data_IF_366150658866
#
_entry.id   IF_366150658866
#
_cell.length_a   1.000
_cell.length_b   1.000
_cell.length_c   1.000
_cell.angle_alpha   90.00
_cell.angle_beta   90.00
_cell.angle_gamma   90.00
#
_symmetry.space_group_name_H-M   'P 1'
#
loop_
_entity.id
_entity.type
_entity.pdbx_description
1 polymer ?
#
# COMPACT_ATOMS: atom_id res chain seq x y z
N UNK A 1 16.00 -24.22 16.48
CA UNK A 1 15.98 -24.94 15.23
C UNK A 1 14.61 -24.66 13.57
N UNK A 2 13.15 -24.65 14.80
CA UNK A 2 12.14 -24.08 13.54
C UNK A 2 12.08 -23.23 12.32
N UNK A 3 12.56 -22.32 13.65
CA UNK A 3 12.49 -20.46 13.13
C UNK A 3 13.80 -20.56 12.09
N UNK A 4 14.70 -20.99 12.38
CA UNK A 4 16.22 -21.14 11.10
C UNK A 4 15.87 -21.59 9.90
N UNK A 5 14.85 -22.77 9.81
CA UNK A 5 14.48 -23.90 8.59
C UNK A 5 13.57 -22.95 8.13
N UNK A 6 12.82 -22.21 8.75
CA UNK A 6 11.66 -21.06 8.29
C UNK A 6 12.20 -20.25 7.31
N UNK A 7 13.35 -19.31 8.14
CA UNK A 7 13.86 -18.41 7.17
C UNK A 7 14.40 -18.56 6.40
N UNK A 8 15.13 -20.23 6.16
CA UNK A 8 15.95 -20.24 5.04
C UNK A 8 15.45 -20.90 3.80
N UNK A 9 14.06 -21.33 4.19
CA UNK A 9 13.21 -22.06 3.33
C UNK A 9 12.04 -20.35 2.23
N UNK A 10 12.28 -19.45 3.45
CA UNK A 10 11.78 -18.28 3.14
C UNK A 10 12.51 -17.64 1.86
N UNK A 11 14.20 -17.30 2.27
CA UNK A 11 15.02 -16.92 1.38
C UNK A 11 15.30 -17.85 -0.01
N UNK A 12 15.02 -19.31 0.19
CA UNK A 12 15.33 -20.18 -1.12
C UNK A 12 13.99 -19.55 -2.20
N UNK A 13 12.74 -19.71 -1.48
CA UNK A 13 11.64 -19.11 -2.32
C UNK A 13 11.75 -17.46 -2.84
N UNK A 14 11.97 -16.62 -2.02
CA UNK A 14 12.28 -15.51 -2.59
C UNK A 14 13.74 -15.44 -3.88
N UNK A 15 14.34 -15.98 -3.99
CA UNK A 15 15.45 -16.49 -4.71
C UNK A 15 14.91 -17.07 -6.01
N UNK A 16 13.89 -17.92 -5.60
CA UNK A 16 13.36 -19.06 -7.04
C UNK A 16 12.21 -17.74 -7.27
N UNK A 17 11.36 -17.01 -6.81
CA UNK A 17 10.69 -16.05 -7.03
C UNK A 17 11.29 -14.91 -8.02
N UNK A 18 12.56 -14.37 -7.75
CA UNK A 18 13.34 -13.11 -7.85
C UNK A 18 13.37 -13.83 -9.77
N UNK A 19 14.20 -15.10 -9.68
CA UNK A 19 14.78 -16.14 -10.83
C UNK A 19 13.67 -16.01 -11.68
N UNK A 20 12.82 -16.63 -11.53
CA UNK A 20 11.55 -16.66 -12.26
C UNK A 20 10.97 -15.70 -12.97
N UNK A 21 11.17 -14.28 -12.15
CA UNK A 21 10.60 -13.02 -12.44
C UNK A 21 10.93 -12.75 -13.56
N UNK A 22 12.68 -12.61 -13.28
CA UNK A 22 13.91 -12.38 -14.23
C UNK A 22 13.49 -12.77 -15.92
N UNK A 23 13.84 -14.37 -15.81
CA UNK A 23 13.69 -14.96 -16.69
C UNK A 23 12.33 -14.46 -17.86
N UNK A 24 11.45 -14.46 -17.13
CA UNK A 24 10.29 -13.92 -17.96
C UNK A 24 9.61 -12.46 -17.99
N UNK A 25 11.54 -11.62 -17.88
CA UNK A 25 11.24 -10.10 -17.84
C UNK A 25 11.07 -9.57 -19.16
N UNK A 26 11.74 -10.17 -20.37
CA UNK A 26 12.33 -10.54 -21.57
C UNK A 26 13.08 -8.90 -21.40
N UNK A 27 12.61 -8.06 -22.46
CA UNK A 27 12.95 -6.13 -22.57
C UNK A 27 12.73 -5.22 -21.46
N UNK A 28 11.68 -5.61 -20.29
CA UNK A 28 11.08 -5.05 -19.39
C UNK A 28 12.20 -4.94 -17.72
N UNK A 29 12.68 -3.82 -17.39
CA UNK A 29 12.96 -3.60 -16.07
C UNK A 29 11.81 -3.51 -14.89
N UNK A 30 12.64 -4.48 -13.90
CA UNK A 30 12.35 -4.84 -12.52
C UNK A 30 12.78 -2.64 -11.64
N UNK A 31 11.54 -2.26 -11.51
CA UNK A 31 11.79 -0.82 -10.74
C UNK A 31 12.33 -1.06 -9.30
N UNK A 32 12.86 -0.41 -8.56
CA UNK A 32 13.48 -0.87 -6.86
C UNK A 32 12.53 -0.02 -6.54
N UNK A 33 12.17 1.38 -7.02
CA UNK A 33 11.52 2.28 -5.95
C UNK A 33 10.12 1.92 -5.94
N UNK A 34 8.99 2.04 -5.07
CA UNK A 34 7.74 2.15 -4.91
C UNK A 34 6.92 3.06 -5.78
N UNK A 35 7.36 4.59 -6.31
CA UNK A 35 7.23 5.47 -7.14
C UNK A 35 7.53 5.19 -8.36
N UNK A 36 7.23 5.20 -9.57
CA UNK A 36 8.10 5.36 -10.99
C UNK A 36 8.70 6.66 -10.90
N UNK A 37 9.38 7.38 -11.85
CA UNK A 37 9.68 8.51 -11.94
C UNK A 37 9.49 9.08 -13.45
N UNK A 38 8.73 9.95 -14.34
CA UNK A 38 8.13 10.54 -15.34
C UNK A 38 7.61 9.63 -15.92
N UNK A 39 6.29 10.09 -15.25
CA UNK A 39 5.13 9.24 -15.93
C UNK A 39 4.29 10.55 -16.88
N UNK A 40 3.73 9.80 -18.14
CA UNK A 40 3.51 10.56 -18.87
C UNK A 40 1.75 11.57 -18.17
N UNK A 41 2.05 12.72 -18.65
CA UNK A 41 0.82 13.62 -18.09
C UNK A 41 -0.74 13.00 -18.55
N UNK A 42 -1.02 12.07 -19.55
CA UNK A 42 -2.02 11.58 -19.64
C UNK A 42 -2.47 10.37 -19.09
N UNK A 43 -2.96 10.35 -17.98
CA UNK A 43 -3.62 9.07 -17.36
C UNK A 43 -4.40 8.23 -17.96
N UNK A 44 -4.55 8.24 -19.00
CA UNK A 44 -5.43 6.98 -19.98
C UNK A 44 -4.34 6.42 -20.57
N UNK A 45 -3.03 6.72 -20.98
CA UNK A 45 -1.95 5.98 -21.37
C UNK A 45 -1.75 4.96 -20.38
N UNK A 46 -1.89 5.54 -18.77
CA UNK A 46 -1.51 4.01 -18.13
C UNK A 46 -2.41 2.80 -18.21
N UNK A 47 -1.52 1.68 -18.69
CA UNK A 47 -2.18 0.52 -19.10
C UNK A 47 -3.11 -0.03 -17.65
N UNK A 48 -4.08 -0.71 -17.85
CA UNK A 48 -4.60 -1.36 -16.40
C UNK A 48 -4.28 -2.57 -16.58
N UNK A 49 -3.83 -3.22 -15.49
CA UNK A 49 -3.65 -4.67 -15.34
C UNK A 49 -4.91 -5.76 -15.88
N UNK A 50 -4.70 -6.56 -16.83
CA UNK A 50 -5.63 -7.38 -17.71
C UNK A 50 -5.19 -8.95 -16.66
N UNK A 51 -6.02 -9.78 -16.28
CA UNK A 51 -6.02 -10.87 -15.25
C UNK A 51 -6.31 -12.01 -16.15
N UNK A 52 -6.83 -11.88 -17.40
CA UNK A 52 -7.20 -13.08 -18.07
C UNK A 52 -9.03 -12.92 -18.05
N UNK A 53 -10.02 -14.12 -18.52
CA UNK A 53 -10.93 -14.15 -18.80
C UNK A 53 -11.85 -14.62 -18.02
N UNK A 54 -11.26 -15.34 -16.58
CA UNK A 54 -11.96 -16.30 -15.66
C UNK A 54 -13.36 -15.02 -15.39
N UNK A 55 -13.86 -15.21 -14.76
CA UNK A 55 -15.19 -14.39 -13.85
C UNK A 55 -14.21 -13.56 -12.13
N UNK A 56 -13.30 -14.22 -11.94
CA UNK A 56 -12.10 -13.81 -10.30
C UNK A 56 -11.34 -12.90 -11.62
N UNK A 57 -10.54 -12.74 -12.86
CA UNK A 57 -9.86 -12.29 -13.75
C UNK A 57 -10.56 -11.13 -13.61
N UNK A 58 -11.70 -10.98 -14.49
CA UNK A 58 -12.62 -9.86 -14.69
C UNK A 58 -13.07 -9.14 -13.05
N UNK A 59 -13.17 -9.54 -12.63
CA UNK A 59 -13.89 -9.22 -11.56
C UNK A 59 -12.13 -8.24 -11.35
N UNK A 60 -11.06 -8.51 -10.92
CA UNK A 60 -10.11 -8.11 -10.33
C UNK A 60 -9.90 -6.71 -11.24
N UNK A 61 -9.92 -7.00 -13.00
CA UNK A 61 -9.96 -5.80 -13.72
C UNK A 61 -10.91 -4.97 -13.75
N UNK A 62 -12.48 -5.21 -12.96
CA UNK A 62 -13.19 -4.23 -13.13
C UNK A 62 -12.65 -3.57 -11.62
N UNK A 63 -12.28 -4.04 -10.73
CA UNK A 63 -12.14 -3.50 -9.54
C UNK A 63 -10.96 -2.25 -9.53
N UNK A 64 -9.92 -2.71 -10.68
CA UNK A 64 -8.57 -2.02 -11.44
C UNK A 64 -9.17 -0.68 -11.80
N UNK A 65 -9.93 -0.87 -12.67
CA UNK A 65 -10.64 0.41 -13.14
C UNK A 65 -11.21 1.26 -12.83
N UNK A 66 -12.39 0.58 -11.14
CA UNK A 66 -13.05 1.57 -10.54
C UNK A 66 -12.15 2.24 -9.62
N UNK A 67 -11.21 1.89 -9.50
CA UNK A 67 -9.72 2.57 -8.35
C UNK A 67 -9.40 3.64 -9.31
N UNK A 68 -9.29 3.50 -10.91
CA UNK A 68 -8.92 4.53 -11.66
C UNK A 68 -9.53 5.50 -11.59
N UNK A 69 -10.82 5.32 -11.74
CA UNK A 69 -12.17 6.15 -12.16
C UNK A 69 -11.95 7.29 -10.54
N UNK A 70 -11.72 6.71 -9.44
CA UNK A 70 -12.12 7.35 -7.76
C UNK A 70 -10.75 7.51 -7.15
N UNK A 71 -9.67 7.37 -7.77
CA UNK A 71 -8.04 7.57 -7.44
C UNK A 71 -7.33 7.91 -8.54
N UNK A 72 -7.76 8.04 -9.87
CA UNK A 72 -6.87 7.99 -11.09
C UNK A 72 -6.08 6.79 -11.15
N UNK A 73 -5.49 6.58 -12.55
CA UNK A 73 -4.84 5.64 -12.97
C UNK A 73 -3.38 6.08 -12.50
N UNK A 74 -2.60 7.33 -12.03
CA UNK A 74 -1.68 7.72 -11.51
C UNK A 74 -1.15 6.85 -10.28
N UNK A 75 -2.11 6.73 -9.06
CA UNK A 75 -2.11 5.68 -7.62
C UNK A 75 -2.05 4.58 -8.19
N UNK A 76 -2.38 4.28 -8.77
CA UNK A 76 -1.93 2.78 -9.29
C UNK A 76 -0.66 2.25 -9.50
N UNK A 77 0.15 3.16 -10.15
CA UNK A 77 1.76 2.84 -10.04
C UNK A 77 2.63 2.98 -9.09
N UNK A 78 1.67 3.37 -8.06
CA UNK A 78 2.77 3.01 -7.06
C UNK A 78 2.29 1.71 -6.46
N UNK A 79 3.45 1.27 -5.89
CA UNK A 79 3.97 0.32 -5.14
C UNK A 79 4.06 -0.47 -3.80
N UNK A 80 3.00 -0.36 -2.99
CA UNK A 80 3.65 -0.42 -1.35
C UNK A 80 3.97 -2.08 -0.55
N UNK A 81 4.19 -1.81 0.40
CA UNK A 81 4.53 -3.31 1.08
C UNK A 81 3.07 -3.25 1.87
N UNK A 82 2.90 -4.39 1.95
CA UNK A 82 1.55 -5.09 2.50
C UNK A 82 1.53 -5.65 3.93
N UNK A 83 1.19 -5.48 4.75
CA UNK A 83 1.25 -6.17 6.18
C UNK A 83 0.07 -6.95 6.60
N UNK A 84 -0.04 -8.27 6.42
CA UNK A 84 -1.85 -8.99 6.85
C UNK A 84 -1.20 -9.32 8.03
N UNK A 85 -2.02 -8.98 9.25
CA UNK A 85 -2.10 -9.39 10.19
C UNK A 85 -3.69 -10.26 10.72
N UNK A 86 -3.25 -11.33 11.49
CA UNK A 86 -4.52 -11.77 11.92
C UNK A 86 -3.80 -12.60 13.36
N UNK A 87 -4.90 -12.95 14.23
CA UNK A 87 -4.47 -12.84 15.52
C UNK A 87 -5.02 -14.43 15.61
N UNK A 88 -3.50 -15.37 16.49
CA UNK A 88 -3.99 -17.44 15.76
C UNK A 88 -5.26 -17.21 17.28
N UNK A 89 -5.54 -18.61 17.18
CA UNK A 89 -7.03 -18.94 17.73
C UNK A 89 -6.31 -19.10 19.34
N UNK A 90 -5.08 -19.81 19.30
CA UNK A 90 -4.81 -20.03 20.95
C UNK A 90 -4.54 -18.70 21.73
N UNK A 91 -3.89 -17.37 20.64
CA UNK A 91 -4.27 -16.29 21.66
C UNK A 91 -5.20 -15.89 22.30
N UNK A 92 -6.66 -15.83 21.18
CA UNK A 92 -8.03 -15.45 21.53
C UNK A 92 -8.45 -16.43 22.76
N UNK A 93 -8.09 -18.25 22.73
CA UNK A 93 -8.12 -18.95 23.78
C UNK A 93 -7.65 -18.07 25.30
N UNK A 94 -6.32 -17.81 24.94
CA UNK A 94 -5.83 -17.43 26.31
C UNK A 94 -5.97 -15.83 26.70
N UNK A 95 -6.90 -15.09 25.88
CA UNK A 95 -7.51 -14.00 26.39
C UNK A 95 -9.00 -13.92 26.88
N UNK A 96 -9.18 -15.16 26.59
CA UNK A 96 -10.77 -15.67 27.20
C UNK A 96 -11.97 -14.46 26.33
N UNK A 97 -11.57 -15.12 24.71
CA UNK A 97 -12.29 -14.55 23.78
C UNK A 97 -12.51 -15.79 22.45
N UNK A 98 -13.70 -17.00 23.14
CA UNK A 98 -13.84 -17.92 22.20
C UNK A 98 -15.10 -17.70 21.56
N UNK A 99 -15.77 -16.56 21.90
CA UNK A 99 -17.12 -16.70 20.56
C UNK A 99 -16.02 -15.31 19.63
N UNK A 100 -17.14 -15.12 18.41
CA UNK A 100 -17.10 -14.54 17.43
C UNK A 100 -17.32 -13.09 17.86
N UNK A 101 -18.51 -12.85 18.42
CA UNK A 101 -18.54 -11.20 19.14
C UNK A 101 -17.67 -10.86 20.10
N UNK A 102 -17.11 -11.53 20.82
CA UNK A 102 -15.75 -10.96 22.11
C UNK A 102 -14.80 -10.51 20.89
N UNK A 103 -14.23 -11.74 20.15
CA UNK A 103 -13.33 -11.21 18.88
C UNK A 103 -13.20 -10.33 18.39
N UNK A 104 -14.78 -10.24 17.53
CA UNK A 104 -14.64 -8.80 16.98
C UNK A 104 -14.73 -7.86 17.39
N UNK A 105 -15.21 -7.51 18.78
CA UNK A 105 -15.13 -6.26 19.34
C UNK A 105 -13.55 -6.06 20.07
N UNK A 106 -12.50 -7.46 20.04
CA UNK A 106 -11.36 -7.48 20.43
C UNK A 106 -10.77 -6.84 19.01
N UNK A 107 -10.93 -7.28 17.96
CA UNK A 107 -10.22 -6.29 16.52
C UNK A 107 -10.71 -4.97 16.66
N UNK A 108 -11.83 -4.88 16.36
CA UNK A 108 -12.48 -3.09 16.41
C UNK A 108 -11.42 -2.88 17.49
N UNK A 109 -11.34 -2.76 19.03
CA UNK A 109 -10.49 -2.42 20.10
C UNK A 109 -9.04 -2.46 19.65
N UNK A 110 -8.55 -3.02 18.71
CA UNK A 110 -7.05 -3.36 18.27
C UNK A 110 -6.89 -2.68 17.02
N UNK A 111 -7.88 -1.78 15.98
CA UNK A 111 -8.08 -0.79 15.08
C UNK A 111 -8.17 0.15 15.70
N UNK A 112 -8.54 0.55 16.42
CA UNK A 112 -8.83 1.78 17.50
C UNK A 112 -7.16 2.71 18.17
N UNK A 113 -7.03 1.50 18.59
CA UNK A 113 -5.44 1.84 19.23
C UNK A 113 -4.57 1.31 18.47
N UNK A 114 -4.47 1.08 17.03
CA UNK A 114 -3.41 1.07 15.99
C UNK A 114 -3.49 2.61 15.43
N UNK A 115 -5.13 2.74 15.50
CA UNK A 115 -5.48 4.27 14.88
C UNK A 115 -4.89 5.11 15.65
N UNK A 116 -4.80 4.89 17.06
CA UNK A 116 -4.19 6.10 17.86
C UNK A 116 -2.98 6.41 17.99
N UNK A 117 -1.71 5.18 17.74
CA UNK A 117 -0.72 5.32 17.79
C UNK A 117 -0.04 4.77 16.14
N UNK A 118 -0.65 4.95 15.23
CA UNK A 118 -0.29 5.09 13.94
C UNK A 118 0.76 6.43 13.64
N UNK A 119 0.55 7.28 14.25
CA UNK A 119 1.45 8.53 13.96
C UNK A 119 2.84 7.80 14.54
N UNK A 120 2.77 6.81 15.35
CA UNK A 120 4.49 6.93 16.04
C UNK A 120 5.35 5.51 14.51
N UNK A 121 4.20 4.64 13.76
CA UNK A 121 4.81 4.14 12.71
C UNK A 121 5.19 4.64 11.35
N UNK A 122 4.57 6.11 11.41
CA UNK A 122 4.62 7.15 10.69
C UNK A 122 5.88 7.80 10.60
N UNK A 123 6.05 8.22 11.83
CA UNK A 123 7.35 9.06 11.91
C UNK A 123 8.45 7.70 12.04
N UNK A 124 8.45 6.65 12.62
CA UNK A 124 9.99 6.05 12.50
C UNK A 124 9.87 5.19 11.11
N UNK A 125 8.37 4.75 10.39
CA UNK A 125 8.98 3.75 8.94
C UNK A 125 8.37 4.79 7.68
N UNK A 126 7.75 5.75 8.06
CA UNK A 126 7.02 7.03 6.84
C UNK A 126 8.47 6.35 6.07
N UNK A 127 8.00 6.53 4.74
CA UNK A 127 8.79 5.55 3.11
C UNK A 127 9.62 7.04 2.39
N UNK A 128 8.68 7.93 2.34
CA UNK A 128 9.24 9.55 2.02
C UNK A 128 8.23 10.53 1.94
N UNK A 129 8.61 11.85 2.69
CA UNK A 129 7.80 13.03 2.20
C UNK A 129 7.99 13.49 0.99
N UNK A 130 8.73 13.03 -0.04
CA UNK A 130 9.00 13.84 -1.27
C UNK A 130 8.23 13.11 -2.46
N UNK A 131 7.38 13.65 -3.34
CA UNK A 131 7.35 12.97 -4.83
C UNK A 131 7.72 13.90 -5.98
N UNK A 132 8.03 13.25 -7.33
CA UNK A 132 7.99 13.75 -8.20
C UNK A 132 7.07 14.69 -8.58
N UNK A 133 7.16 15.77 -9.58
CA UNK A 133 6.11 17.36 -9.68
C UNK A 133 4.82 16.13 -10.59
N UNK A 134 5.31 15.24 -11.63
CA UNK A 134 4.85 14.64 -12.53
C UNK A 134 3.86 13.52 -11.70
N UNK A 135 3.82 13.25 -10.59
CA UNK A 135 2.62 12.89 -9.80
C UNK A 135 1.53 13.86 -9.36
N UNK A 136 1.97 14.90 -9.04
CA UNK A 136 0.67 15.51 -8.66
C UNK A 136 0.12 16.68 -9.39
N UNK A 137 0.03 16.46 -10.84
CA UNK A 137 0.02 17.11 -12.16
C UNK A 137 -2.00 17.59 -11.69
N UNK A 138 -2.07 19.10 -11.31
CA UNK A 138 -3.74 19.28 -11.49
C UNK A 138 -4.06 18.43 -9.86
N UNK A 139 -3.35 18.14 -8.86
CA UNK A 139 -3.85 18.14 -7.27
C UNK A 139 -3.43 19.44 -6.98
N UNK A 140 -4.23 19.87 -5.53
CA UNK A 140 -4.53 20.80 -4.72
C UNK A 140 -3.41 20.35 -3.41
N UNK A 141 -1.99 20.70 -3.11
CA UNK A 141 -1.23 20.18 -2.40
C UNK A 141 -0.35 21.18 -1.64
N UNK A 142 0.09 21.20 -0.46
CA UNK A 142 0.60 21.87 0.13
C UNK A 142 2.36 21.93 -0.16
N UNK A 143 2.89 20.94 -0.84
CA UNK A 143 4.18 20.60 -0.90
C UNK A 143 4.89 22.26 -1.23
N UNK A 144 5.70 21.89 -0.75
CA UNK A 144 7.04 22.74 -1.13
C UNK A 144 8.45 22.34 -2.46
N UNK A 145 8.68 23.17 -3.03
CA UNK A 145 9.82 22.43 -4.35
C UNK A 145 11.07 22.01 -3.39
N UNK A 146 11.64 21.09 -3.82
CA UNK A 146 12.78 20.74 -3.36
C UNK A 146 13.76 20.94 -4.07
N UNK A 147 13.10 20.90 -5.71
CA UNK A 147 14.05 21.17 -6.65
C UNK A 147 13.24 21.00 -7.99
N UNK A 148 13.90 21.13 -9.65
CA UNK A 148 13.07 21.52 -10.54
C UNK A 148 12.05 20.26 -10.64
N UNK A 149 12.45 18.89 -10.34
CA UNK A 149 11.66 17.91 -10.43
C UNK A 149 11.00 17.05 -9.11
N UNK A 150 10.95 17.63 -8.30
CA UNK A 150 10.57 17.21 -6.77
C UNK A 150 10.06 17.97 -6.22
N UNK A 151 8.85 18.08 -4.95
CA UNK A 151 8.29 18.24 -4.54
C UNK A 151 8.58 17.64 -3.22
N UNK A 152 8.50 18.08 -1.67
CA UNK A 152 8.14 17.69 -0.21
C UNK A 152 7.25 18.43 0.50
N UNK A 153 6.75 17.65 1.58
CA UNK A 153 5.96 18.12 2.62
C UNK A 153 7.43 18.18 3.52
N UNK A 154 7.30 19.47 4.21
CA UNK A 154 8.19 19.82 5.31
C UNK A 154 7.80 19.36 6.73
N UNK A 155 8.84 18.57 7.34
CA UNK A 155 8.33 18.39 8.92
C UNK A 155 8.04 17.09 8.43
N UNK A 156 7.54 16.13 7.54
CA UNK A 156 7.19 15.25 7.72
C UNK A 156 8.73 14.00 7.62
N UNK A 157 7.56 12.80 7.54
CA UNK A 157 8.40 11.70 7.35
C UNK A 157 8.08 10.58 6.22
N UNK A 158 6.92 11.17 5.80
CA UNK A 158 6.04 10.67 4.76
C UNK A 158 5.01 11.56 4.14
N UNK A 159 4.24 11.45 2.71
CA UNK A 159 3.41 12.27 2.51
C UNK A 159 2.20 12.02 2.86
N UNK A 160 1.70 10.59 3.67
CA UNK A 160 0.90 10.29 4.26
C UNK A 160 0.17 11.05 5.57
N UNK A 161 1.20 11.93 5.83
CA UNK A 161 0.92 12.70 7.38
C UNK A 161 0.45 14.64 6.24
N UNK A 162 0.27 14.49 5.29
CA UNK A 162 -0.40 15.71 4.93
C UNK A 162 -1.50 15.03 3.71
N UNK A 163 -2.20 16.01 3.26
CA UNK A 163 -3.49 15.58 2.41
C UNK A 163 -3.48 15.06 1.17
N UNK A 164 -2.41 14.45 0.56
CA UNK A 164 -2.32 13.65 -0.44
C UNK A 164 -1.60 12.40 -0.04
N UNK A 165 -2.56 11.30 -0.83
CA UNK A 165 -2.75 9.96 -0.64
C UNK A 165 -3.75 9.13 -0.57
N UNK A 166 -4.03 8.17 0.58
CA UNK A 166 -5.39 7.77 0.43
C UNK A 166 -5.67 8.04 1.64
N UNK A 167 -6.23 9.01 1.53
CA UNK A 167 -7.35 9.26 2.59
C UNK A 167 -8.40 8.77 3.01
N UNK A 168 -9.00 7.59 3.92
CA UNK A 168 -10.33 6.85 4.46
C UNK A 168 -11.04 7.71 4.28
N UNK A 169 -11.87 8.02 3.25
CA UNK A 169 -13.50 8.82 2.92
C UNK A 169 -14.27 8.09 4.44
N UNK A 170 -14.36 7.26 4.20
CA UNK A 170 -15.74 5.92 5.25
C UNK A 170 -15.35 6.33 6.94
N UNK A 171 -14.16 6.73 7.56
CA UNK A 171 -13.75 7.18 8.71
C UNK A 171 -14.23 8.38 8.85
N UNK A 172 -14.55 9.31 8.21
CA UNK A 172 -15.27 11.16 8.61
C UNK A 172 -16.83 10.43 8.21
N UNK A 173 -17.29 9.62 7.24
CA UNK A 173 -18.44 9.17 7.19
C UNK A 173 -19.14 8.47 8.16
N UNK A 174 -18.65 7.41 8.93
CA UNK A 174 -18.67 6.58 10.10
C UNK A 174 -17.97 7.32 11.37
N UNK A 175 -18.00 8.48 11.64
CA UNK A 175 -17.56 9.58 13.04
C UNK A 175 -17.16 8.52 13.71
N UNK A 176 -15.84 7.99 13.25
CA UNK A 176 -15.27 7.02 14.16
C UNK A 176 -14.13 7.62 14.38
N UNK A 177 -14.27 9.02 15.52
CA UNK A 177 -12.98 9.51 15.92
C UNK A 177 -12.40 8.65 17.05
#
# INVERSE_FOLDING_TARGET
HSDLRRQRQMCIRDRDIHAFVQQNLGNELLWPSSMPCILAADQAKIPLGQYGSSNLAQAKTVYRRGLGNRYGRLMQTISGIHYNFSVPNRLWDALGKSDQQSQTDAYFGMIRNFRRWSWLLLYLFGAAPAVCRSFIHGSDHDLESFNEGSLYLPHATSLRMGRLGYQSEAQSALDVS
#
